data_IF_079531297381
#
_entry.id   IF_079531297381
#
_cell.length_a   1.000
_cell.length_b   1.000
_cell.length_c   1.000
_cell.angle_alpha   90.00
_cell.angle_beta   90.00
_cell.angle_gamma   90.00
#
_symmetry.space_group_name_H-M   'P 1'
#
loop_
_entity.id
_entity.type
_entity.pdbx_description
1 polymer ?
#
# COMPACT_ATOMS: atom_id res chain seq x y z
N UNK A 1 -0.87 -11.20 -29.97
CA UNK A 1 -2.22 -10.36 -28.97
C UNK A 1 -2.43 -11.15 -28.01
N UNK A 2 -2.51 -11.27 -26.93
CA UNK A 2 -3.17 -11.68 -25.77
C UNK A 2 -4.22 -10.82 -26.00
N UNK A 3 -5.97 -11.66 -25.90
CA UNK A 3 -6.70 -10.69 -25.76
C UNK A 3 -6.31 -9.82 -24.53
N UNK A 4 -6.23 -8.96 -24.40
CA UNK A 4 -6.60 -8.12 -23.53
C UNK A 4 -7.67 -8.19 -23.10
N UNK A 5 -8.55 -8.47 -22.17
CA UNK A 5 -9.91 -9.42 -21.32
C UNK A 5 -10.76 -7.69 -21.14
N UNK A 6 -11.57 -7.52 -22.05
CA UNK A 6 -12.60 -6.38 -22.05
C UNK A 6 -12.89 -6.00 -20.77
N UNK A 7 -12.84 -6.50 -19.90
CA UNK A 7 -12.99 -6.11 -18.36
C UNK A 7 -12.38 -6.10 -17.70
N UNK A 8 -11.06 -5.49 -17.96
CA UNK A 8 -9.98 -5.47 -17.21
C UNK A 8 -9.89 -3.95 -17.86
N UNK A 9 -9.44 -3.66 -18.81
CA UNK A 9 -9.71 -1.88 -19.78
C UNK A 9 -10.85 -1.66 -19.39
N UNK A 10 -11.94 -2.22 -19.15
CA UNK A 10 -13.20 -1.12 -18.57
C UNK A 10 -13.17 -0.91 -17.17
N UNK A 11 -12.61 -1.36 -16.36
CA UNK A 11 -11.98 -1.50 -14.67
C UNK A 11 -11.28 -0.19 -15.10
N UNK A 12 -10.19 -0.57 -15.53
CA UNK A 12 -9.15 0.87 -15.51
C UNK A 12 -9.65 1.82 -15.88
N UNK A 13 -10.60 1.85 -17.07
CA UNK A 13 -10.64 3.49 -17.78
C UNK A 13 -12.16 4.51 -16.36
N UNK A 14 -12.34 3.49 -15.46
CA UNK A 14 -13.92 3.64 -14.81
C UNK A 14 -12.99 3.78 -13.86
N UNK A 15 -11.78 3.36 -12.94
CA UNK A 15 -10.89 3.68 -11.97
C UNK A 15 -10.21 4.78 -12.65
N UNK A 16 -9.82 5.52 -13.87
CA UNK A 16 -9.19 6.72 -14.10
C UNK A 16 -10.38 7.87 -13.75
N UNK A 17 -11.32 7.42 -14.33
CA UNK A 17 -12.48 7.90 -14.15
C UNK A 17 -13.12 8.63 -12.99
N UNK A 18 -13.38 7.55 -12.20
CA UNK A 18 -13.64 8.07 -10.47
C UNK A 18 -12.64 8.88 -9.56
N UNK A 19 -11.96 8.90 -9.91
CA UNK A 19 -10.79 9.41 -9.37
C UNK A 19 -11.03 11.17 -9.67
N UNK A 20 -11.07 12.21 -8.76
CA UNK A 20 -10.55 13.51 -9.31
C UNK A 20 -9.60 13.81 -9.58
N UNK A 21 -9.02 14.24 -10.79
CA UNK A 21 -7.98 15.59 -10.75
C UNK A 21 -7.38 13.95 -12.19
N UNK A 22 -7.84 12.68 -12.33
CA UNK A 22 -7.13 12.36 -13.69
C UNK A 22 -6.11 11.47 -13.30
N UNK A 23 -4.98 12.05 -12.11
CA UNK A 23 -3.42 11.58 -11.77
C UNK A 23 -4.10 10.53 -11.36
N UNK A 24 -4.41 9.35 -11.65
CA UNK A 24 -3.81 7.80 -11.30
C UNK A 24 -2.12 8.34 -12.07
N UNK A 25 -1.21 8.69 -11.38
CA UNK A 25 -0.26 9.37 -11.97
C UNK A 25 0.45 9.04 -13.44
N UNK A 26 0.01 10.10 -14.61
CA UNK A 26 0.18 10.17 -15.72
C UNK A 26 2.02 9.91 -16.16
N UNK A 27 2.86 9.30 -15.19
CA UNK A 27 4.15 9.95 -14.53
C UNK A 27 4.19 8.64 -13.82
N UNK A 28 5.74 7.96 -14.61
CA UNK A 28 6.47 7.16 -14.26
C UNK A 28 6.18 5.62 -14.55
N UNK A 29 7.08 4.67 -14.44
CA UNK A 29 8.56 4.93 -15.04
C UNK A 29 8.19 5.48 -16.84
N UNK A 30 8.84 6.35 -17.37
CA UNK A 30 9.06 6.41 -19.11
C UNK A 30 9.29 5.26 -19.44
N UNK A 31 8.56 4.88 -20.42
CA UNK A 31 7.70 3.90 -21.23
C UNK A 31 9.36 3.70 -22.09
N UNK A 32 10.02 2.53 -21.79
CA UNK A 32 10.96 2.15 -22.39
C UNK A 32 10.91 2.75 -24.27
N UNK A 33 11.43 3.44 -24.90
CA UNK A 33 11.02 4.12 -25.72
C UNK A 33 10.91 2.75 -26.89
N UNK A 34 9.40 2.62 -27.08
CA UNK A 34 8.99 1.35 -27.61
C UNK A 34 9.08 0.25 -27.42
N UNK A 35 8.32 -0.84 -26.58
CA UNK A 35 9.82 -2.42 -26.19
C UNK A 35 9.30 -3.04 -27.70
N UNK A 36 10.77 -3.67 -27.79
CA UNK A 36 11.25 -4.43 -29.00
C UNK A 36 9.94 -5.67 -29.02
N UNK A 37 9.53 -6.18 -29.73
CA UNK A 37 8.99 -7.84 -30.14
C UNK A 37 9.53 -8.38 -28.80
N UNK A 38 10.58 -8.65 -28.30
CA UNK A 38 11.05 -9.42 -26.89
C UNK A 38 10.63 -8.88 -25.86
N UNK A 39 11.09 -7.93 -25.83
CA UNK A 39 10.03 -6.98 -24.60
C UNK A 39 8.69 -7.29 -24.49
N UNK A 40 8.12 -6.71 -25.46
CA UNK A 40 6.16 -7.13 -25.25
C UNK A 40 6.36 -8.49 -25.14
N UNK A 41 6.99 -9.65 -26.17
CA UNK A 41 6.57 -10.92 -25.79
C UNK A 41 7.31 -11.22 -23.67
N UNK A 42 7.73 -10.49 -23.26
CA UNK A 42 8.16 -10.92 -21.85
C UNK A 42 7.43 -9.94 -20.97
N UNK A 43 6.70 -8.93 -21.32
CA UNK A 43 5.80 -8.56 -20.51
C UNK A 43 4.86 -9.45 -20.68
N UNK A 44 4.18 -9.87 -22.00
CA UNK A 44 2.88 -10.38 -22.23
C UNK A 44 2.85 -11.50 -20.88
N UNK A 45 4.10 -12.48 -21.43
CA UNK A 45 4.13 -13.70 -20.10
C UNK A 45 4.33 -12.92 -18.78
N UNK A 46 4.73 -12.05 -18.50
CA UNK A 46 4.54 -11.58 -17.15
C UNK A 46 2.76 -11.12 -16.35
N UNK A 47 2.33 -10.57 -17.52
CA UNK A 47 1.32 -10.26 -17.55
C UNK A 47 -0.02 -11.78 -16.87
N UNK A 48 0.42 -12.19 -18.07
CA UNK A 48 -0.47 -13.88 -17.77
C UNK A 48 -0.28 -14.32 -16.59
N UNK A 49 0.94 -14.22 -16.02
CA UNK A 49 1.63 -15.04 -15.06
C UNK A 49 1.08 -14.43 -13.31
N UNK A 50 0.76 -13.05 -13.41
CA UNK A 50 0.22 -12.62 -12.53
C UNK A 50 -1.33 -12.26 -12.60
N UNK A 51 -2.51 -12.65 -14.15
CA UNK A 51 -3.69 -13.43 -14.10
C UNK A 51 -3.73 -14.18 -13.32
N UNK A 52 -2.58 -15.52 -13.76
CA UNK A 52 -3.10 -16.71 -13.21
C UNK A 52 -2.91 -16.85 -11.84
N UNK A 53 -1.91 -15.65 -11.21
CA UNK A 53 -1.54 -15.91 -9.73
C UNK A 53 -2.63 -15.56 -9.02
N UNK A 54 -3.28 -13.97 -9.31
CA UNK A 54 -4.72 -13.20 -8.78
C UNK A 54 -5.79 -14.30 -9.11
N UNK A 55 -5.86 -15.29 -10.17
CA UNK A 55 -6.84 -15.90 -10.22
C UNK A 55 -7.01 -17.30 -9.34
N UNK A 56 -5.31 -18.00 -8.97
CA UNK A 56 -5.89 -18.32 -7.72
C UNK A 56 -5.88 -17.96 -6.61
N UNK A 57 -5.65 -16.62 -6.34
CA UNK A 57 -5.69 -15.95 -5.10
C UNK A 57 -7.07 -16.12 -4.75
N UNK A 58 -8.22 -15.44 -6.01
CA UNK A 58 -9.63 -15.63 -5.74
C UNK A 58 -10.05 -16.54 -5.91
N UNK A 59 -9.79 -17.98 -6.13
CA UNK A 59 -10.46 -18.96 -6.32
C UNK A 59 -10.13 -19.77 -5.31
N UNK A 60 -9.04 -20.25 -4.53
CA UNK A 60 -8.59 -21.05 -3.90
C UNK A 60 -9.01 -20.91 -2.77
N UNK A 61 -9.36 -21.92 -1.84
CA UNK A 61 -10.12 -22.20 -0.04
C UNK A 61 -9.36 -21.70 0.69
N UNK A 62 -8.37 -21.99 0.49
CA UNK A 62 -7.01 -22.07 1.87
C UNK A 62 -6.20 -20.38 1.94
N UNK A 63 -6.42 -19.86 2.56
CA UNK A 63 -6.04 -18.34 3.38
C UNK A 63 -4.82 -18.11 3.56
N UNK A 64 -3.84 -18.39 2.33
CA UNK A 64 -2.44 -18.46 2.64
C UNK A 64 -1.83 -17.60 1.61
N UNK A 65 -1.32 -16.96 1.80
CA UNK A 65 -0.61 -15.32 1.18
C UNK A 65 0.58 -16.54 -0.34
N UNK A 66 -0.07 -15.93 -1.30
CA UNK A 66 0.56 -16.24 -2.74
C UNK A 66 1.71 -15.16 -3.01
N UNK A 67 2.85 -16.12 -2.72
CA UNK A 67 4.35 -15.45 -3.74
C UNK A 67 4.52 -15.32 -5.03
N UNK A 68 4.53 -14.63 -5.42
CA UNK A 68 4.97 -14.25 -6.94
C UNK A 68 7.10 -14.03 -7.26
N UNK A 69 7.48 -14.67 -7.53
CA UNK A 69 8.79 -14.58 -7.92
C UNK A 69 9.00 -13.45 -8.80
N UNK A 70 10.35 -12.98 -8.89
CA UNK A 70 10.98 -11.96 -10.26
C UNK A 70 9.64 -10.89 -10.49
N UNK A 71 8.67 -10.47 -9.55
CA UNK A 71 7.70 -9.81 -9.66
C UNK A 71 8.21 -8.37 -9.37
N UNK A 72 9.44 -7.89 -9.54
CA UNK A 72 10.08 -6.82 -8.92
C UNK A 72 8.95 -5.58 -10.25
N UNK A 73 8.91 -4.17 -9.57
CA UNK A 73 8.05 -3.62 -10.22
C UNK A 73 8.62 -3.54 -11.88
N UNK A 74 7.75 -3.09 -12.59
CA UNK A 74 7.14 -2.43 -13.32
C UNK A 74 5.75 -2.25 -13.08
N UNK A 75 5.23 -0.67 -12.73
CA UNK A 75 4.30 0.19 -12.34
C UNK A 75 2.81 -0.86 -13.37
N UNK A 76 2.64 -2.04 -12.90
CA UNK A 76 1.42 -2.57 -13.68
C UNK A 76 0.67 -2.85 -12.25
N UNK A 77 0.08 -2.04 -11.39
CA UNK A 77 -0.49 -2.05 -10.06
C UNK A 77 -2.05 -1.56 -11.25
N UNK A 78 -1.99 -0.68 -12.01
CA UNK A 78 -3.30 -1.07 -12.63
C UNK A 78 -3.78 -2.39 -13.11
N UNK A 79 -3.35 -3.14 -13.47
CA UNK A 79 -3.38 -4.41 -14.03
C UNK A 79 -3.60 -5.07 -12.77
N UNK A 80 -3.06 -5.10 -11.54
CA UNK A 80 -3.84 -5.56 -10.73
C UNK A 80 -4.86 -5.34 -10.10
N UNK A 81 -5.12 -4.01 -9.90
CA UNK A 81 -6.70 -3.50 -9.15
C UNK A 81 -7.57 -3.56 -10.55
N UNK A 82 -7.56 -3.44 -11.65
CA UNK A 82 -8.54 -3.88 -12.54
C UNK A 82 -8.86 -5.10 -12.85
N UNK A 83 -7.90 -6.19 -13.11
CA UNK A 83 -8.32 -7.58 -12.15
C UNK A 83 -9.00 -8.13 -11.12
N UNK A 84 -8.80 -7.61 -9.85
CA UNK A 84 -9.11 -7.71 -8.59
C UNK A 84 -10.31 -6.96 -8.84
N UNK A 85 -10.98 -5.62 -9.04
CA UNK A 85 -12.24 -5.20 -9.51
C UNK A 85 -13.04 -6.04 -9.98
N UNK A 86 -12.60 -6.34 -11.43
CA UNK A 86 -12.97 -6.63 -12.44
C UNK A 86 -13.95 -8.32 -11.85
N UNK A 87 -13.52 -9.00 -10.93
CA UNK A 87 -13.57 -9.94 -10.14
C UNK A 87 -14.07 -9.96 -9.20
N UNK A 88 -14.29 -9.38 -7.85
CA UNK A 88 -14.77 -8.84 -6.86
C UNK A 88 -16.32 -8.30 -7.02
N UNK A 89 -16.26 -7.78 -8.05
CA UNK A 89 -17.99 -7.59 -8.98
C UNK A 89 -18.97 -6.86 -7.61
N UNK A 90 -18.52 -6.54 -6.63
CA UNK A 90 -19.41 -6.38 -5.63
C UNK A 90 -19.08 -6.64 -4.04
N UNK A 91 -19.68 -6.18 -3.21
CA UNK A 91 -18.53 -6.18 -1.50
C UNK A 91 -17.74 -6.77 -1.17
N UNK A 92 -16.89 -6.84 -1.31
CA UNK A 92 -15.74 -7.44 -0.48
C UNK A 92 -16.02 -8.39 0.39
N UNK A 93 -16.32 -9.63 0.13
CA UNK A 93 -17.00 -10.30 1.59
C UNK A 93 -16.35 -10.14 2.70
N UNK A 94 -16.32 -9.88 3.97
CA UNK A 94 -16.01 -9.65 5.24
C UNK A 94 -16.51 -11.32 5.78
N UNK A 95 -15.16 -11.35 5.63
CA UNK A 95 -14.88 -12.74 6.07
C UNK A 95 -14.12 -13.09 7.08
N UNK A 96 -14.42 -13.75 8.55
CA UNK A 96 -13.83 -14.25 9.48
C UNK A 96 -12.77 -14.97 9.66
N UNK A 97 -11.50 -14.72 9.47
CA UNK A 97 -10.43 -15.55 10.03
C UNK A 97 -9.15 -14.56 10.55
N UNK A 98 -9.33 -13.52 11.24
CA UNK A 98 -7.92 -12.77 12.14
C UNK A 98 -6.64 -13.41 11.84
N UNK A 99 -5.91 -12.73 11.02
CA UNK A 99 -4.98 -13.41 11.13
C UNK A 99 -3.85 -12.66 12.30
N UNK A 100 -4.29 -13.51 13.19
CA UNK A 100 -3.45 -12.92 14.42
C UNK A 100 -2.22 -12.77 14.59
N UNK A 101 -1.32 -11.93 15.07
CA UNK A 101 -1.08 -11.15 16.15
C UNK A 101 0.50 -11.72 16.65
N UNK A 102 1.76 -11.47 17.16
CA UNK A 102 1.45 -10.30 18.23
C UNK A 102 2.97 -9.50 18.67
N UNK A 103 3.51 -8.64 19.11
CA UNK A 103 4.67 -8.12 19.64
C UNK A 103 5.49 -8.15 21.10
N UNK A 104 6.46 -7.60 21.86
CA UNK A 104 6.85 -7.28 22.90
C UNK A 104 8.00 -6.88 23.10
N UNK A 105 8.30 -5.57 23.51
CA UNK A 105 9.02 -5.11 24.49
C UNK A 105 10.53 -4.78 23.76
N UNK A 106 10.80 -3.87 22.43
CA UNK A 106 12.25 -3.42 22.50
C UNK A 106 12.20 -3.28 21.16
N UNK A 107 11.34 -3.78 19.83
CA UNK A 107 11.51 -3.10 18.63
C UNK A 107 11.48 -4.29 17.97
N UNK A 108 10.35 -4.91 17.55
CA UNK A 108 10.03 -5.83 17.09
C UNK A 108 8.78 -5.38 15.73
N UNK A 109 9.65 -5.65 14.34
CA UNK A 109 8.95 -5.13 13.00
C UNK A 109 8.17 -6.12 12.35
N UNK A 110 6.72 -6.46 12.44
CA UNK A 110 6.17 -7.37 11.03
C UNK A 110 6.94 -7.24 10.03
N UNK A 111 7.82 -7.67 9.19
CA UNK A 111 8.08 -7.61 7.79
C UNK A 111 6.49 -7.78 6.86
N UNK A 112 5.76 -7.28 5.90
CA UNK A 112 4.73 -7.51 5.60
C UNK A 112 5.54 -7.74 3.66
N UNK A 113 5.24 -8.80 3.62
CA UNK A 113 5.87 -9.08 2.23
C UNK A 113 7.20 -10.17 2.41
N UNK A 114 8.07 -10.08 1.52
CA UNK A 114 9.27 -10.69 1.43
C UNK A 114 10.62 -10.45 0.66
N UNK A 115 10.50 -10.05 -0.49
CA UNK A 115 11.89 -9.53 -1.14
C UNK A 115 11.46 -8.46 -2.04
N UNK A 116 12.32 -7.38 -2.16
CA UNK A 116 12.49 -5.99 -3.26
C UNK A 116 11.97 -6.51 -4.81
N UNK A 117 12.43 -7.98 -5.03
CA UNK A 117 11.47 -9.10 -6.70
C UNK A 117 10.63 -9.33 -6.67
N UNK A 118 9.96 -9.62 -5.05
CA UNK A 118 8.64 -10.55 -5.10
C UNK A 118 7.44 -9.66 -4.76
N UNK A 119 6.60 -10.31 -5.35
CA UNK A 119 4.99 -9.76 -4.74
C UNK A 119 4.25 -10.78 -4.30
N UNK A 120 3.68 -10.08 -3.10
CA UNK A 120 2.54 -11.00 -2.32
C UNK A 120 1.30 -11.04 -2.27
N UNK A 121 0.58 -11.80 -2.45
CA UNK A 121 -0.94 -11.45 -2.27
C UNK A 121 -1.80 -11.90 -1.39
N UNK A 122 -2.53 -10.92 -0.55
CA UNK A 122 -3.15 -11.66 0.49
C UNK A 122 -4.97 -11.67 0.13
N UNK A 123 -5.44 -12.59 -0.04
CA UNK A 123 -6.80 -13.08 -0.50
C UNK A 123 -7.78 -12.07 0.39
N UNK A 124 -7.73 -11.36 1.44
CA UNK A 124 -9.04 -11.19 2.51
C UNK A 124 -8.25 -9.87 3.09
N UNK A 125 -9.07 -9.64 3.92
CA UNK A 125 -8.58 -8.64 4.79
C UNK A 125 -7.66 -8.43 5.96
N UNK A 126 -6.77 -7.86 6.19
CA UNK A 126 -5.64 -7.92 6.50
C UNK A 126 -5.22 -7.02 8.23
N UNK A 127 -5.42 -7.96 9.37
CA UNK A 127 -5.48 -7.11 10.78
C UNK A 127 -4.27 -7.60 11.41
N UNK A 128 -3.14 -6.28 11.94
CA UNK A 128 -1.91 -6.65 12.14
C UNK A 128 -1.64 -5.65 13.24
N UNK A 129 -1.25 -6.21 14.47
CA UNK A 129 -1.10 -5.42 15.80
C UNK A 129 0.71 -5.52 16.15
N UNK A 130 1.16 -4.75 15.66
CA UNK A 130 2.54 -4.30 15.71
C UNK A 130 3.10 -3.20 15.00
N UNK A 131 4.30 -2.98 14.57
CA UNK A 131 4.75 -1.93 13.91
C UNK A 131 5.00 -3.18 12.56
N UNK A 132 5.04 -2.55 11.31
CA UNK A 132 5.03 -3.28 10.22
C UNK A 132 6.06 -2.65 9.44
N UNK A 133 6.80 -3.30 8.77
CA UNK A 133 8.07 -2.69 7.78
C UNK A 133 7.59 -3.54 6.44
N UNK A 134 7.07 -2.62 5.28
CA UNK A 134 7.03 -2.94 3.88
C UNK A 134 8.18 -3.40 3.23
N UNK A 135 8.21 -4.72 2.69
CA UNK A 135 9.45 -5.31 1.53
C UNK A 135 8.76 -6.30 0.30
N UNK A 136 9.20 -5.71 -0.23
CA UNK A 136 8.56 -5.87 -1.94
C UNK A 136 7.17 -5.55 -1.94
N UNK A 137 6.56 -5.85 -3.61
CA UNK A 137 5.66 -5.37 -3.67
C UNK A 137 4.73 -6.26 -2.94
N UNK A 138 3.06 -5.29 -2.01
CA UNK A 138 2.23 -6.17 -1.51
C UNK A 138 1.20 -5.97 -2.27
N UNK A 139 -0.28 -7.19 -2.21
CA UNK A 139 -1.36 -6.92 -2.49
C UNK A 139 -2.01 -7.04 -1.84
N UNK A 140 -3.23 -6.34 -1.16
CA UNK A 140 -4.39 -6.82 -0.44
C UNK A 140 -5.77 -6.61 -0.98
N UNK A 141 -6.28 -7.59 -0.97
CA UNK A 141 -7.35 -8.47 -1.70
C UNK A 141 -8.55 -7.45 -1.25
N UNK A 142 -8.64 -6.77 0.18
CA UNK A 142 -9.62 -6.74 1.08
C UNK A 142 -9.18 -5.70 1.88
N UNK A 143 -9.22 -5.12 2.98
CA UNK A 143 -9.35 -4.02 3.88
C UNK A 143 -8.21 -3.99 4.65
N UNK A 144 -6.85 -2.86 5.09
CA UNK A 144 -5.91 -3.24 5.58
C UNK A 144 -5.88 -2.48 7.18
N UNK A 145 -5.98 -3.11 8.35
CA UNK A 145 -5.59 -1.89 9.42
C UNK A 145 -4.61 -2.76 10.22
N UNK A 146 -3.81 -1.85 10.51
CA UNK A 146 -2.39 -2.15 11.67
C UNK A 146 -2.60 -1.16 12.54
N UNK A 147 -2.61 -1.86 13.52
CA UNK A 147 -2.80 -1.22 15.02
C UNK A 147 -1.06 -1.09 15.25
N UNK A 148 -0.93 0.34 14.41
CA UNK A 148 0.91 0.78 14.75
C UNK A 148 1.50 1.29 13.12
N UNK A 149 2.55 1.22 13.51
CA UNK A 149 2.72 2.19 12.65
C UNK A 149 3.15 1.15 11.17
N UNK A 150 2.93 1.75 9.83
CA UNK A 150 3.46 1.00 9.28
C UNK A 150 5.31 2.14 8.29
N UNK A 151 5.79 1.68 7.98
CA UNK A 151 6.99 2.24 6.96
C UNK A 151 6.88 1.44 5.25
N UNK A 152 6.32 1.87 4.06
CA UNK A 152 6.59 1.45 3.32
C UNK A 152 7.69 1.36 2.53
N UNK A 153 8.88 1.63 3.03
CA UNK A 153 10.14 1.85 2.56
C UNK A 153 10.65 2.51 1.05
N UNK A 154 11.73 2.52 0.53
CA UNK A 154 11.94 2.86 -0.69
C UNK A 154 11.01 2.59 -2.16
N UNK A 155 10.57 3.30 -2.85
CA UNK A 155 10.16 3.07 -3.84
C UNK A 155 11.06 1.75 -5.03
N UNK A 156 12.23 1.98 -4.52
CA UNK A 156 12.91 1.01 -5.79
C UNK A 156 13.05 -0.69 -4.65
N UNK A 157 12.26 -0.56 -4.00
CA UNK A 157 12.27 -1.99 -2.69
C UNK A 157 11.53 -2.42 -2.14
N UNK A 158 9.80 -1.76 -2.39
CA UNK A 158 8.41 -2.20 -1.77
C UNK A 158 7.52 -0.92 -2.70
N UNK A 159 6.39 -1.64 -2.75
CA UNK A 159 5.03 -0.92 -2.93
C UNK A 159 4.26 -1.58 -2.01
N UNK A 160 2.48 -0.69 -2.07
CA UNK A 160 1.43 -1.58 -1.49
C UNK A 160 0.21 -1.32 -2.41
N UNK A 161 -0.46 -2.43 -2.44
CA UNK A 161 -2.01 -2.40 -3.11
C UNK A 161 -2.99 -3.11 -2.30
N UNK A 162 -3.39 -2.18 -1.55
CA UNK A 162 -4.99 -2.53 -0.97
C UNK A 162 -6.41 -2.37 -1.88
N UNK A 163 -7.12 -3.48 -2.27
CA UNK A 163 -8.24 -2.94 -2.45
C UNK A 163 -9.46 -2.57 -2.16
N UNK A 164 -9.18 -2.61 -0.48
CA UNK A 164 -10.02 -2.25 0.26
C UNK A 164 -10.03 -0.66 0.40
N UNK A 165 -10.16 -0.51 2.00
CA UNK A 165 -9.84 0.16 2.72
C UNK A 165 -8.13 0.71 3.74
N UNK A 166 -7.95 1.68 4.16
CA UNK A 166 -6.72 1.16 5.03
C UNK A 166 -6.78 2.27 6.04
N UNK A 167 -6.45 1.24 7.47
CA UNK A 167 -6.58 2.27 8.68
C UNK A 167 -5.27 1.61 9.72
N UNK A 168 -4.90 2.69 9.51
CA UNK A 168 -3.29 2.75 10.02
C UNK A 168 -3.08 3.67 11.35
N UNK A 169 -2.47 3.45 12.34
CA UNK A 169 -2.24 4.96 13.11
C UNK A 169 -1.25 5.47 12.72
N UNK A 170 0.14 5.34 12.62
CA UNK A 170 0.74 6.22 11.99
C UNK A 170 1.53 5.50 10.41
N UNK A 171 1.43 6.50 9.59
CA UNK A 171 2.26 6.00 7.94
C UNK A 171 3.19 7.40 7.90
N UNK A 172 4.60 6.18 7.51
CA UNK A 172 5.00 6.72 7.04
C UNK A 172 5.31 6.38 5.54
N UNK A 173 5.52 7.20 4.45
CA UNK A 173 5.34 6.83 3.21
C UNK A 173 6.29 7.71 2.17
N UNK A 174 6.90 6.67 1.60
CA UNK A 174 7.84 6.86 0.73
C UNK A 174 7.97 6.06 -0.66
N UNK A 175 6.94 5.07 -0.78
CA UNK A 175 6.98 4.19 -2.07
C UNK A 175 5.60 4.35 -2.78
N UNK A 176 5.50 3.67 -3.33
CA UNK A 176 4.15 3.15 -4.25
C UNK A 176 3.69 2.53 -3.26
N UNK A 177 2.47 3.61 -2.92
CA UNK A 177 1.20 3.00 -2.16
C UNK A 177 -0.39 3.06 -2.88
N UNK A 178 -0.71 2.55 -3.08
CA UNK A 178 -2.12 2.91 -3.52
C UNK A 178 -3.10 2.11 -2.76
N UNK A 179 -4.23 2.51 -2.32
CA UNK A 179 -5.63 2.25 -1.81
C UNK A 179 -6.73 2.51 -2.66
N UNK A 180 -7.54 1.80 -3.12
CA UNK A 180 -8.71 1.83 -3.68
C UNK A 180 -9.84 2.54 -2.92
N UNK A 181 -9.83 2.23 -1.13
CA UNK A 181 -10.91 2.56 -0.70
C UNK A 181 -10.48 3.81 -0.02
N UNK A 182 -10.80 4.25 1.12
CA UNK A 182 -10.46 5.48 2.11
C UNK A 182 -9.49 4.90 3.09
N UNK A 183 -8.41 5.86 3.71
CA UNK A 183 -7.58 5.76 4.41
C UNK A 183 -8.23 6.39 5.68
N UNK A 184 -7.73 6.02 6.60
CA UNK A 184 -7.75 6.62 8.19
C UNK A 184 -6.33 6.37 8.97
N UNK A 185 -5.93 7.54 9.05
CA UNK A 185 -4.81 7.50 10.27
C UNK A 185 -4.51 8.90 11.31
N UNK A 186 -4.35 8.53 12.21
CA UNK A 186 -3.84 9.71 12.89
C UNK A 186 -2.28 10.35 12.91
N UNK A 187 -1.59 9.97 12.59
CA UNK A 187 -0.40 10.54 11.95
C UNK A 187 -0.11 9.89 10.34
N UNK A 188 -0.07 10.88 9.39
CA UNK A 188 0.08 10.48 7.88
C UNK A 188 1.92 11.26 7.74
N UNK A 189 2.89 10.27 7.58
CA UNK A 189 3.86 11.40 7.50
C UNK A 189 4.60 10.61 5.76
N UNK A 190 4.70 12.10 4.74
CA UNK A 190 4.87 11.92 3.75
C UNK A 190 6.41 12.68 3.47
N UNK A 191 7.43 11.31 3.55
CA UNK A 191 8.96 11.57 2.97
C UNK A 191 8.89 11.85 1.65
N UNK A 192 9.48 12.86 1.53
CA UNK A 192 10.15 13.63 -0.28
C UNK A 192 10.55 12.76 -1.09
N UNK A 193 10.20 11.27 -1.18
CA UNK A 193 10.25 10.23 -1.85
C UNK A 193 9.86 10.61 -3.01
N UNK A 194 10.38 10.00 -4.74
CA UNK A 194 9.24 9.71 -5.78
C UNK A 194 8.60 8.37 -5.95
N UNK A 195 7.82 7.70 -4.60
CA UNK A 195 7.31 7.65 -5.00
C UNK A 195 5.75 7.95 -4.90
N UNK A 196 4.76 6.75 -5.53
CA UNK A 196 3.04 7.89 -5.60
C UNK A 196 2.52 7.22 -4.46
N UNK A 197 1.52 8.05 -4.23
CA UNK A 197 0.43 7.62 -3.26
C UNK A 197 -1.11 8.89 -4.08
N UNK A 198 -1.99 7.39 -3.69
CA UNK A 198 -3.02 7.54 -4.48
C UNK A 198 -3.88 6.66 -3.52
N UNK A 199 -4.82 7.69 -3.20
CA UNK A 199 -6.43 6.85 -2.63
C UNK A 199 -7.79 7.24 -3.38
N UNK A 200 -7.98 6.36 -3.70
CA UNK A 200 -9.25 6.39 -4.37
C UNK A 200 -10.27 6.82 -3.78
N UNK A 201 -10.92 6.72 -2.01
CA UNK A 201 -11.70 7.30 -0.98
C UNK A 201 -11.11 8.69 -0.69
N UNK A 202 -11.87 8.90 0.53
CA UNK A 202 -11.60 9.92 1.33
C UNK A 202 -10.68 9.79 2.41
N UNK A 203 -9.64 11.00 2.26
CA UNK A 203 -8.43 10.68 3.40
C UNK A 203 -8.68 11.17 4.75
N UNK A 204 -8.70 10.33 5.51
CA UNK A 204 -8.65 10.92 7.32
C UNK A 204 -7.61 10.75 7.88
N UNK A 205 -6.81 12.05 8.23
CA UNK A 205 -5.65 11.81 8.28
C UNK A 205 -5.88 13.36 9.54
N UNK A 206 -5.77 12.79 10.70
CA UNK A 206 -5.83 13.54 12.27
C UNK A 206 -4.46 14.61 12.03
N UNK A 207 -3.45 14.19 12.02
CA UNK A 207 -2.05 15.36 11.60
C UNK A 207 -1.44 14.37 9.79
N UNK A 208 -1.15 15.50 9.36
CA UNK A 208 -0.53 15.21 8.28
C UNK A 208 1.09 16.52 8.46
N UNK A 209 2.39 15.75 8.39
CA UNK A 209 3.55 15.81 8.62
C UNK A 209 4.16 15.52 6.80
N UNK A 210 4.92 16.71 6.41
CA UNK A 210 5.96 16.64 5.61
C UNK A 210 7.41 16.35 6.43
N UNK A 211 8.27 15.88 5.71
CA UNK A 211 9.44 16.07 6.54
C UNK A 211 10.28 17.12 6.74
N UNK A 212 10.10 18.28 5.83
CA UNK A 212 10.22 19.62 5.73
C UNK A 212 9.99 20.34 6.77
N UNK A 213 8.93 19.86 7.20
CA UNK A 213 7.51 20.95 7.66
C UNK A 213 7.96 20.40 9.37
N UNK A 214 7.83 19.10 9.79
CA UNK A 214 7.32 18.19 10.62
C UNK A 214 8.02 18.83 12.05
N UNK A 215 9.14 19.37 12.56
CA UNK A 215 9.57 20.44 13.47
C UNK A 215 8.28 20.70 13.91
N UNK A 216 7.35 22.15 13.88
CA UNK A 216 6.70 23.16 14.55
C UNK A 216 5.40 22.33 14.15
N UNK A 217 4.93 21.65 13.45
CA UNK A 217 3.30 20.95 13.63
C UNK A 217 3.26 19.95 14.73
N UNK A 218 4.56 19.39 14.39
CA UNK A 218 4.58 18.36 15.53
C UNK A 218 4.73 18.78 16.98
N UNK A 219 5.45 19.52 17.41
CA UNK A 219 5.46 20.15 18.68
C UNK A 219 4.13 21.10 18.97
N UNK A 220 3.19 21.26 18.00
CA UNK A 220 2.00 21.89 18.49
C UNK A 220 1.27 20.95 18.69
N UNK A 221 1.11 19.77 17.86
CA UNK A 221 -0.28 18.91 18.12
C UNK A 221 -0.17 17.47 18.54
N UNK A 222 1.52 16.97 18.76
CA UNK A 222 1.83 16.10 19.46
C UNK A 222 1.85 16.13 20.97
N UNK A 223 1.52 15.38 21.77
CA UNK A 223 1.35 14.79 23.17
C UNK A 223 1.85 13.67 23.78
N UNK A 224 2.67 13.67 24.54
CA UNK A 224 3.59 14.66 25.06
C UNK A 224 4.91 15.14 23.72
N UNK A 225 4.78 15.83 24.05
CA UNK A 225 6.07 16.37 22.67
C UNK A 225 7.09 15.62 22.53
N UNK A 226 7.17 14.80 21.08
CA UNK A 226 9.08 14.24 21.29
C UNK A 226 9.88 15.67 21.41
N UNK A 227 11.03 14.47 21.59
CA UNK A 227 12.71 15.12 21.04
C UNK A 227 12.62 15.75 19.94
N UNK A 228 13.47 16.14 19.51
CA UNK A 228 13.75 16.89 18.28
C UNK A 228 14.64 15.59 17.71
N UNK A 229 15.31 14.79 18.11
CA UNK A 229 15.96 13.65 17.56
C UNK A 229 14.80 12.86 17.12
N UNK A 230 13.88 12.56 17.49
CA UNK A 230 12.61 11.97 17.40
C UNK A 230 11.59 12.19 16.30
N UNK A 231 11.62 13.67 16.63
CA UNK A 231 11.04 14.32 15.30
C UNK A 231 11.68 14.72 13.96
N UNK A 232 13.31 14.82 13.77
CA UNK A 232 14.02 14.96 12.74
C UNK A 232 14.14 13.03 11.97
N UNK A 233 13.88 12.14 12.74
CA UNK A 233 13.30 10.90 12.33
C UNK A 233 12.27 10.46 12.34
N UNK A 234 11.49 10.18 10.72
CA UNK A 234 10.35 10.50 10.68
C UNK A 234 9.39 9.01 10.79
N UNK A 235 10.64 8.01 10.74
CA UNK A 235 10.26 6.68 10.76
C UNK A 235 9.87 6.57 12.58
N UNK A 236 11.48 7.06 13.51
CA UNK A 236 10.93 6.78 14.38
C UNK A 236 9.68 7.98 15.08
N UNK A 237 9.76 8.73 14.36
CA UNK A 237 8.49 9.57 15.05
C UNK A 237 6.93 9.05 15.06
N UNK A 238 6.55 8.13 13.68
CA UNK A 238 5.53 7.58 13.59
C UNK A 238 5.60 6.39 14.36
N UNK A 239 6.72 5.37 14.88
CA UNK A 239 6.67 4.46 15.79
C UNK A 239 6.26 4.75 17.36
N UNK A 240 6.72 6.01 17.56
CA UNK A 240 6.40 6.49 18.68
C UNK A 240 4.77 6.66 18.53
N UNK A 241 3.92 7.33 17.71
CA UNK A 241 2.91 7.80 17.83
C UNK A 241 1.99 6.38 17.15
N UNK A 242 2.53 5.12 16.87
CA UNK A 242 1.85 3.89 16.25
C UNK A 242 2.01 3.27 17.66
N UNK A 243 3.25 3.38 18.63
CA UNK A 243 3.07 2.40 20.04
C UNK A 243 2.19 3.36 20.86
N UNK A 244 1.45 4.52 20.54
CA UNK A 244 0.43 5.15 21.87
C UNK A 244 1.14 6.00 22.56
N UNK A 245 2.55 5.84 22.79
CA UNK A 245 3.79 6.71 23.80
C UNK A 245 3.29 8.08 23.17
N UNK A 246 3.08 8.55 21.95
CA UNK A 246 2.80 10.54 21.43
C UNK A 246 1.67 9.76 20.88
N UNK A 247 0.65 10.96 21.44
CA UNK A 247 -0.82 11.48 20.68
C UNK A 247 -1.04 12.15 19.73
N UNK A 248 -1.77 12.47 18.53
CA UNK A 248 -2.45 13.53 18.22
C UNK A 248 -3.80 14.58 18.94
N UNK A 249 -2.94 15.08 19.48
CA UNK A 249 -4.26 16.09 19.88
C UNK A 249 -5.14 16.39 18.85
N UNK A 250 -6.93 16.29 19.51
CA UNK A 250 -8.13 16.70 18.72
C UNK A 250 -7.48 18.14 18.41
N UNK A 251 -7.96 18.37 17.06
CA UNK A 251 -8.60 19.75 16.86
C UNK A 251 -9.05 20.69 18.01
N UNK A 252 -9.17 21.78 18.39
CA UNK A 252 -9.67 22.71 18.98
C UNK A 252 -11.27 23.08 18.40
#
# INVERSE_FOLDING_TARGET
MHPRRPDIEAALTDLRNRLPGGKIVDHWGGEPHWPTPEQQRLRDKWLDSMAEALETALTRQAFEPITIFEARSPPDWEFIVAHALARHGGRVASFPAFSETRQRDGDTFITLGTASDEMVIYQGPLELHGHVHLSGTVVVLGDLIIHGALMDGDPADSGLVVIGNERVRALYTSSDHLMVGDLETDLLMLSGGEGSWVVGGEVRASLQLEEARASEEARRWLEPVPSDEIIEDGWTLCREVGSGRTKVRPPP
#
